data_IF_943140489888
#
_entry.id   IF_943140489888
#
_cell.length_a   1.000
_cell.length_b   1.000
_cell.length_c   1.000
_cell.angle_alpha   90.00
_cell.angle_beta   90.00
_cell.angle_gamma   90.00
#
_symmetry.space_group_name_H-M   'P 1'
#
loop_
_entity.id
_entity.type
_entity.pdbx_description
1 polymer ?
#
# COMPACT_ATOMS: atom_id res chain seq x y z
N UNK A 1 -26.64 7.46 -13.82
CA UNK A 1 -25.90 8.22 -13.22
C UNK A 1 -26.26 9.80 -12.95
N UNK A 2 -27.12 9.99 -12.25
CA UNK A 2 -27.46 11.23 -11.80
C UNK A 2 -25.76 12.59 -11.30
N UNK A 3 -25.44 13.42 -12.30
CA UNK A 3 -24.16 14.33 -12.37
C UNK A 3 -24.52 14.88 -10.63
N UNK A 4 -22.94 14.70 -9.75
CA UNK A 4 -23.84 14.95 -8.71
C UNK A 4 -23.57 17.10 -8.38
N UNK A 5 -24.67 17.21 -7.46
CA UNK A 5 -24.39 18.60 -7.82
C UNK A 5 -23.47 19.41 -6.92
N UNK A 6 -22.93 20.32 -7.28
CA UNK A 6 -21.78 21.60 -7.35
C UNK A 6 -21.81 22.13 -5.76
N UNK A 7 -22.67 21.78 -4.88
CA UNK A 7 -22.86 22.28 -3.76
C UNK A 7 -22.51 20.78 -3.02
N UNK A 8 -22.77 19.70 -3.58
CA UNK A 8 -22.28 18.11 -2.77
C UNK A 8 -21.25 18.28 -3.06
N UNK A 9 -20.55 18.51 -3.84
CA UNK A 9 -18.92 18.31 -4.33
C UNK A 9 -18.73 19.43 -3.54
N UNK A 10 -18.84 20.49 -3.36
CA UNK A 10 -18.14 21.48 -2.22
C UNK A 10 -17.97 21.07 -1.05
N UNK A 11 -19.17 20.26 -0.30
CA UNK A 11 -19.38 20.01 0.90
C UNK A 11 -18.09 18.92 1.19
N UNK A 12 -18.34 17.71 0.01
CA UNK A 12 -17.54 16.74 0.27
C UNK A 12 -15.96 16.97 -0.06
N UNK A 13 -15.94 18.00 -0.49
CA UNK A 13 -14.10 18.31 -0.58
C UNK A 13 -13.72 19.22 0.86
N UNK A 14 -14.99 19.85 1.51
CA UNK A 14 -14.21 20.69 2.76
C UNK A 14 -14.52 19.48 4.10
N UNK A 15 -14.76 18.19 3.46
CA UNK A 15 -14.61 17.11 4.73
C UNK A 15 -13.15 16.36 4.22
N UNK A 16 -13.51 16.33 2.91
CA UNK A 16 -11.82 15.37 2.64
C UNK A 16 -10.72 16.67 3.39
N UNK A 17 -10.84 17.63 3.02
CA UNK A 17 -9.97 19.02 3.20
C UNK A 17 -9.60 19.23 4.76
N UNK A 18 -10.61 19.25 5.22
CA UNK A 18 -10.53 19.26 7.03
C UNK A 18 -9.94 17.97 7.59
N UNK A 19 -10.50 16.69 6.84
CA UNK A 19 -9.92 15.60 7.01
C UNK A 19 -8.16 15.04 7.00
N UNK A 20 -7.78 15.71 6.04
CA UNK A 20 -6.60 15.71 5.80
C UNK A 20 -5.45 16.60 6.67
N UNK A 21 -6.38 17.87 6.61
CA UNK A 21 -5.69 18.93 7.79
C UNK A 21 -5.34 18.04 9.30
N UNK A 22 -6.51 17.14 9.77
CA UNK A 22 -6.14 16.73 10.99
C UNK A 22 -4.93 15.93 11.02
N UNK A 23 -5.12 14.80 9.69
CA UNK A 23 -4.21 13.82 9.62
C UNK A 23 -2.90 14.36 9.61
N UNK A 24 -2.38 15.47 8.51
CA UNK A 24 -1.43 16.87 8.99
C UNK A 24 -0.86 17.07 9.97
N UNK A 25 -1.79 17.55 10.51
CA UNK A 25 -1.51 17.99 12.11
C UNK A 25 -0.94 16.84 13.21
N UNK A 26 -1.65 15.82 12.96
CA UNK A 26 -1.24 14.77 14.02
C UNK A 26 0.09 13.91 13.65
N UNK A 27 0.54 13.62 11.99
CA UNK A 27 1.62 13.44 11.34
C UNK A 27 3.01 14.81 12.09
N UNK A 28 2.71 15.76 12.03
CA UNK A 28 3.25 16.42 12.38
C UNK A 28 3.95 16.65 14.03
N UNK A 29 2.14 16.38 14.49
CA UNK A 29 2.60 16.86 16.13
C UNK A 29 3.44 15.82 16.49
N UNK A 30 3.29 14.29 15.86
CA UNK A 30 4.07 13.04 16.25
C UNK A 30 5.66 12.68 16.02
N UNK A 31 6.17 13.25 14.98
CA UNK A 31 7.00 13.30 13.79
C UNK A 31 7.86 14.36 13.60
N UNK A 32 7.08 15.37 13.83
CA UNK A 32 7.69 16.90 13.36
C UNK A 32 9.55 17.47 13.65
N UNK A 33 10.13 16.87 14.58
CA UNK A 33 11.55 16.52 14.54
C UNK A 33 12.02 15.86 13.82
N UNK A 34 11.58 14.57 13.41
CA UNK A 34 12.14 13.33 12.80
C UNK A 34 11.99 13.75 11.10
N UNK A 35 10.57 14.65 10.60
CA UNK A 35 10.47 14.83 9.26
C UNK A 35 11.54 16.00 8.45
N UNK A 36 11.77 15.85 7.30
CA UNK A 36 12.45 16.67 6.62
C UNK A 36 12.07 18.39 6.74
N UNK A 37 12.91 19.04 6.80
CA UNK A 37 12.19 20.37 6.42
C UNK A 37 12.04 20.29 5.10
N UNK A 38 10.85 20.91 4.35
CA UNK A 38 10.15 21.17 3.16
C UNK A 38 9.80 20.16 2.23
N UNK A 39 9.52 19.21 2.93
CA UNK A 39 8.35 18.13 2.68
C UNK A 39 6.91 18.24 2.47
N UNK A 40 6.22 18.36 1.46
CA UNK A 40 5.04 18.48 1.16
C UNK A 40 4.44 16.89 1.50
N UNK A 41 4.23 16.43 2.68
CA UNK A 41 3.09 14.97 2.85
C UNK A 41 1.85 15.04 2.84
N UNK A 42 1.55 16.20 2.20
CA UNK A 42 -0.23 16.16 2.25
C UNK A 42 -0.88 15.63 0.48
N UNK A 43 0.20 15.41 -0.20
CA UNK A 43 0.34 15.30 -1.79
C UNK A 43 -0.92 13.71 -2.17
N UNK A 44 -0.94 13.19 -0.95
CA UNK A 44 -1.46 11.41 -1.92
C UNK A 44 -0.07 10.88 -2.33
N UNK A 45 1.36 11.25 -2.26
CA UNK A 45 2.21 10.73 -3.06
C UNK A 45 2.63 9.17 -2.19
N UNK A 46 2.99 8.05 -2.60
CA UNK A 46 3.59 7.07 -1.66
C UNK A 46 5.17 6.82 -1.95
N UNK A 47 5.52 6.49 -1.04
CA UNK A 47 7.45 6.65 -0.87
C UNK A 47 7.38 5.14 -0.62
N UNK A 48 8.60 4.66 -1.07
CA UNK A 48 9.37 3.00 -0.81
C UNK A 48 9.64 3.31 0.49
N UNK A 49 9.87 2.30 1.12
CA UNK A 49 10.39 2.07 2.66
C UNK A 49 11.74 2.85 2.71
N UNK A 50 12.59 2.76 2.13
CA UNK A 50 14.36 3.50 2.37
C UNK A 50 13.76 4.79 2.08
N UNK A 51 13.40 5.23 1.17
CA UNK A 51 12.87 6.42 1.30
C UNK A 51 11.62 7.93 2.09
N UNK A 52 11.09 6.79 2.42
CA UNK A 52 10.16 7.28 3.73
C UNK A 52 11.02 7.27 5.34
N UNK A 53 11.86 6.61 4.95
CA UNK A 53 13.14 6.76 6.20
C UNK A 53 13.81 7.68 5.60
N UNK A 54 14.55 8.25 4.83
CA UNK A 54 14.56 9.57 4.64
C UNK A 54 14.38 10.82 4.66
N UNK A 55 13.11 10.71 4.59
CA UNK A 55 12.19 11.80 4.67
C UNK A 55 11.72 11.86 6.21
N UNK A 56 12.22 10.84 6.94
CA UNK A 56 11.94 10.50 8.52
C UNK A 56 10.32 10.18 8.84
N UNK A 57 9.28 9.84 7.75
CA UNK A 57 8.10 9.63 7.87
C UNK A 57 8.05 7.94 8.49
N UNK A 58 9.34 7.38 8.18
CA UNK A 58 9.55 6.13 9.51
C UNK A 58 10.55 6.27 9.60
N UNK A 59 10.67 5.23 11.37
CA UNK A 59 12.01 4.97 11.95
C UNK A 59 13.04 3.84 10.91
N UNK A 60 12.47 3.01 10.55
CA UNK A 60 13.35 1.69 9.88
C UNK A 60 12.58 1.09 8.56
N UNK A 61 13.15 0.08 7.96
CA UNK A 61 13.03 -0.90 7.24
C UNK A 61 13.40 -1.88 7.71
N UNK A 62 12.15 -2.95 7.92
CA UNK A 62 12.29 -4.51 8.41
C UNK A 62 10.94 -5.41 7.41
N UNK A 63 11.41 -6.87 7.79
CA UNK A 63 9.92 -7.51 7.33
C UNK A 63 9.70 -7.90 9.29
N UNK A 64 8.05 -8.09 9.43
CA UNK A 64 7.84 -8.39 10.97
C UNK A 64 8.71 -9.37 11.67
N UNK A 65 8.85 -10.27 11.00
CA UNK A 65 9.55 -11.28 11.30
C UNK A 65 10.84 -11.07 11.96
N UNK A 66 11.80 -10.11 11.27
CA UNK A 66 13.01 -9.85 11.60
C UNK A 66 12.97 -8.79 12.71
N UNK A 67 11.58 -7.72 12.46
CA UNK A 67 11.71 -6.86 13.45
C UNK A 67 11.81 -7.53 14.72
N UNK A 68 10.44 -8.53 14.72
CA UNK A 68 10.21 -8.86 16.22
C UNK A 68 11.40 -9.94 16.81
N UNK A 69 12.14 -10.72 15.95
CA UNK A 69 13.21 -11.59 16.31
C UNK A 69 14.30 -10.80 16.70
N UNK A 70 14.78 -9.42 16.42
CA UNK A 70 15.57 -9.00 16.35
C UNK A 70 15.14 -7.49 18.10
N UNK A 71 13.95 -7.29 18.40
CA UNK A 71 13.64 -6.50 19.39
C UNK A 71 13.25 -7.13 20.42
N UNK A 72 12.40 -8.32 20.47
CA UNK A 72 12.11 -9.27 21.10
C UNK A 72 12.69 -10.64 21.78
N UNK A 73 12.99 -10.83 20.53
CA UNK A 73 13.90 -12.26 20.56
C UNK A 73 12.66 -13.53 20.52
N UNK A 74 11.39 -13.07 20.03
CA UNK A 74 10.42 -13.80 19.82
C UNK A 74 10.33 -14.51 18.32
N UNK A 75 9.26 -15.51 18.00
CA UNK A 75 8.75 -15.71 16.67
C UNK A 75 7.63 -14.92 16.38
N UNK A 76 7.39 -15.27 15.49
CA UNK A 76 6.07 -14.46 15.08
C UNK A 76 5.37 -15.38 14.44
N UNK A 77 3.72 -15.74 14.70
CA UNK A 77 3.10 -16.74 14.25
C UNK A 77 1.37 -16.08 13.40
N UNK A 78 1.67 -16.54 11.93
CA UNK A 78 0.37 -15.71 11.38
C UNK A 78 -0.83 -16.60 11.79
N UNK A 79 -1.72 -15.90 11.67
CA UNK A 79 -3.38 -16.18 12.01
C UNK A 79 -3.96 -16.20 10.93
N UNK A 80 -3.95 -15.01 9.93
CA UNK A 80 -4.57 -15.03 9.29
C UNK A 80 -4.93 -16.40 8.18
N UNK A 81 -5.62 -15.60 7.35
CA UNK A 81 -5.92 -16.50 5.97
C UNK A 81 -4.83 -17.41 5.38
N UNK A 82 -4.65 -18.34 5.54
CA UNK A 82 -3.37 -18.94 4.71
C UNK A 82 -3.66 -18.61 3.22
N UNK A 83 -2.92 -19.09 2.49
CA UNK A 83 -3.07 -18.97 1.12
C UNK A 83 -3.72 -20.15 0.43
N UNK A 84 -3.34 -21.21 1.25
CA UNK A 84 -3.89 -22.41 1.08
C UNK A 84 -5.71 -22.59 1.62
N UNK A 85 -6.04 -21.33 2.22
CA UNK A 85 -7.50 -21.47 2.87
C UNK A 85 -8.58 -20.57 1.68
N UNK A 86 -7.86 -19.89 0.59
CA UNK A 86 -8.68 -19.51 -0.15
C UNK A 86 -8.82 -20.31 -1.72
N UNK A 87 -8.93 -21.28 -1.90
CA UNK A 87 -9.48 -22.12 -2.81
C UNK A 87 -9.26 -20.88 -4.19
N UNK A 88 -10.77 -20.10 -3.69
CA UNK A 88 -10.91 -19.69 -5.55
C UNK A 88 -9.84 -18.20 -5.94
N UNK A 89 -9.28 -17.91 -4.69
CA UNK A 89 -8.28 -17.23 -5.42
C UNK A 89 -6.89 -17.58 -5.92
N UNK A 90 -7.11 -18.55 -5.55
CA UNK A 90 -5.81 -19.71 -5.72
C UNK A 90 -6.13 -20.21 -7.00
N UNK A 91 -7.30 -20.64 -7.41
CA UNK A 91 -7.54 -21.96 -8.84
C UNK A 91 -7.64 -20.46 -9.62
N UNK A 92 -8.66 -19.41 -9.21
CA UNK A 92 -8.46 -18.18 -10.71
C UNK A 92 -7.20 -17.94 -11.00
N UNK A 93 -6.20 -17.67 -9.95
CA UNK A 93 -4.79 -16.96 -10.30
C UNK A 93 -4.10 -18.40 -11.47
N UNK A 94 -4.45 -19.62 -11.00
CA UNK A 94 -3.52 -20.85 -11.50
C UNK A 94 -4.52 -20.40 -12.90
N UNK A 95 -6.15 -20.54 -13.18
CA UNK A 95 -6.54 -20.34 -14.47
C UNK A 95 -5.50 -19.10 -15.29
N UNK A 96 -5.88 -18.06 -14.94
CA UNK A 96 -5.05 -16.97 -15.67
C UNK A 96 -4.00 -16.85 -16.28
N UNK A 97 -2.99 -17.69 -15.52
CA UNK A 97 -1.24 -17.95 -15.39
C UNK A 97 -1.53 -18.95 -16.77
N UNK A 98 -2.22 -20.07 -16.28
CA UNK A 98 -2.43 -21.44 -17.20
C UNK A 98 -3.06 -20.81 -18.97
N UNK A 99 -4.20 -19.56 -18.65
CA UNK A 99 -4.46 -18.95 -20.14
C UNK A 99 -3.47 -18.28 -20.73
N UNK A 100 -2.37 -17.47 -20.01
CA UNK A 100 -1.34 -16.81 -19.80
C UNK A 100 -0.52 -17.99 -21.40
N UNK A 101 -0.09 -18.80 -20.33
CA UNK A 101 1.15 -19.52 -20.79
C UNK A 101 0.48 -21.05 -22.46
N UNK A 102 -0.88 -20.98 -22.01
CA UNK A 102 -1.62 -21.45 -23.22
C UNK A 102 -1.06 -20.62 -24.43
N UNK A 103 -1.73 -19.27 -24.34
CA UNK A 103 -2.06 -18.30 -25.17
C UNK A 103 0.08 -18.02 -25.64
N UNK A 104 1.28 -17.74 -25.34
CA UNK A 104 1.81 -17.89 -25.26
C UNK A 104 2.70 -19.13 -26.40
N UNK A 105 2.54 -19.70 -25.83
CA UNK A 105 2.56 -21.64 -26.47
C UNK A 105 2.04 -21.91 -27.92
N UNK A 106 0.59 -21.03 -28.09
CA UNK A 106 -0.03 -21.07 -29.08
C UNK A 106 0.42 -20.14 -30.30
N UNK A 107 0.49 -18.78 -29.52
CA UNK A 107 1.37 -17.76 -30.51
C UNK A 107 2.71 -17.84 -31.07
N UNK A 108 3.51 -18.98 -30.18
CA UNK A 108 4.93 -19.06 -30.86
C UNK A 108 5.31 -19.34 -32.40
N UNK A 109 6.67 -18.46 -32.57
CA UNK A 109 6.98 -18.53 -34.05
C UNK A 109 6.55 -19.81 -34.86
N UNK A 110 5.85 -19.90 -35.92
CA UNK A 110 5.45 -20.92 -36.82
C UNK A 110 7.02 -21.31 -37.40
N UNK A 111 7.95 -22.40 -36.41
CA UNK A 111 8.74 -22.77 -37.43
C UNK A 111 8.45 -23.79 -38.16
N UNK A 112 8.67 -22.79 -39.43
CA UNK A 112 8.70 -23.79 -40.54
C UNK A 112 9.89 -25.05 -40.95
#
# INVERSE_FOLDING_TARGET
FTPVSPEVDRKAQQLVDQMGGFFLAEVKARRGQALKSGGDFGTGEVWPGPEAKELGLVDGVATVDDFVATHWGMKTYDYGPSADSSPFLTRSLQDAIAGVVKRLALSGPAIQ
#
